data_IF_745397829152
#
_entry.id   IF_745397829152
#
_cell.length_a   1.000
_cell.length_b   1.000
_cell.length_c   1.000
_cell.angle_alpha   90.00
_cell.angle_beta   90.00
_cell.angle_gamma   90.00
#
_symmetry.space_group_name_H-M   'P 1'
#
loop_
_entity.id
_entity.type
_entity.pdbx_description
1 polymer ?
#
# COMPACT_ATOMS: atom_id res chain seq x y z
N UNK A 1 -21.05 31.23 3.35
CA UNK A 1 -19.94 31.38 3.75
C UNK A 1 -19.10 30.44 2.48
N UNK A 2 -18.61 31.30 1.70
CA UNK A 2 -17.56 30.83 0.48
C UNK A 2 -16.40 30.52 1.15
N UNK A 3 -16.26 28.53 0.49
CA UNK A 3 -14.82 28.25 0.96
C UNK A 3 -14.00 28.75 0.20
N UNK A 4 -12.44 29.37 0.34
CA UNK A 4 -11.15 30.02 -0.53
C UNK A 4 -11.16 28.77 -1.34
N UNK A 5 -10.69 29.37 -2.67
CA UNK A 5 -10.39 28.10 -3.69
C UNK A 5 -8.72 27.40 -3.55
N UNK A 6 -8.97 26.34 -3.76
CA UNK A 6 -7.78 25.48 -3.46
C UNK A 6 -6.72 25.87 -4.67
N UNK A 7 -5.63 26.55 -3.43
CA UNK A 7 -4.41 26.87 -4.21
C UNK A 7 -3.88 25.74 -5.41
N UNK A 8 -3.51 25.99 -6.32
CA UNK A 8 -2.62 24.84 -7.18
C UNK A 8 -1.62 23.95 -6.95
N UNK A 9 -1.06 24.33 -5.91
CA UNK A 9 -0.62 23.29 -4.65
C UNK A 9 -1.00 22.24 -4.17
N UNK A 10 -2.24 22.89 -3.64
CA UNK A 10 -3.25 21.33 -3.12
C UNK A 10 -3.80 20.57 -3.77
N UNK A 11 -3.81 20.80 -5.35
CA UNK A 11 -4.56 20.57 -6.22
C UNK A 11 -3.53 19.19 -6.93
N UNK A 12 -2.61 19.55 -6.75
CA UNK A 12 -1.33 18.35 -7.04
C UNK A 12 -0.40 17.91 -6.30
N UNK A 13 -0.43 17.97 -4.94
CA UNK A 13 0.42 17.20 -3.73
C UNK A 13 -0.51 16.19 -3.01
N UNK A 14 -0.73 15.06 -3.54
CA UNK A 14 -1.24 13.79 -3.11
C UNK A 14 -0.97 13.73 -1.83
N UNK A 15 -2.26 13.05 -1.51
CA UNK A 15 -2.29 12.56 0.12
C UNK A 15 -1.13 11.71 0.73
N UNK A 16 -0.85 11.61 2.05
CA UNK A 16 0.29 10.19 2.59
C UNK A 16 -0.71 8.51 2.03
N UNK A 17 -1.55 8.58 2.07
CA UNK A 17 -2.15 7.26 1.84
C UNK A 17 -2.35 7.24 -0.31
N UNK A 18 -2.20 8.15 -0.83
CA UNK A 18 -1.84 7.95 -2.04
C UNK A 18 0.05 7.70 -2.67
N UNK A 19 0.47 8.70 -1.31
CA UNK A 19 1.92 8.58 -1.45
C UNK A 19 2.13 7.08 -0.94
N UNK A 20 1.23 5.85 0.12
CA UNK A 20 1.66 4.73 0.52
C UNK A 20 1.75 4.09 -0.92
N UNK A 21 0.39 4.17 -1.64
CA UNK A 21 0.03 3.44 -2.71
C UNK A 21 0.94 3.68 -3.79
N UNK A 22 1.25 4.67 -3.96
CA UNK A 22 2.49 4.87 -4.58
C UNK A 22 3.67 4.35 -4.28
N UNK A 23 4.45 4.06 -3.17
CA UNK A 23 5.56 3.71 -2.54
C UNK A 23 5.25 2.24 -2.83
N UNK A 24 4.11 1.17 -3.12
CA UNK A 24 4.19 -0.29 -3.22
C UNK A 24 4.72 -0.86 -4.70
N UNK A 25 4.30 0.34 -5.63
CA UNK A 25 4.88 -0.19 -6.89
C UNK A 25 6.43 0.19 -6.80
N UNK A 26 6.94 0.33 -5.54
CA UNK A 26 9.03 0.64 -5.73
C UNK A 26 9.56 -0.61 -5.32
N UNK A 27 9.93 -0.80 -5.98
CA UNK A 27 10.89 -2.60 -5.48
C UNK A 27 11.87 -2.13 -4.10
N UNK A 28 12.03 -3.04 -3.30
CA UNK A 28 12.99 -2.79 -2.12
C UNK A 28 12.48 -1.53 -1.02
N UNK A 29 11.55 -1.35 -1.02
CA UNK A 29 11.03 -0.58 0.27
C UNK A 29 11.67 -0.83 1.36
N UNK A 30 12.37 -2.11 1.56
CA UNK A 30 12.72 -2.31 3.19
C UNK A 30 13.22 -1.69 3.67
N UNK A 31 14.28 -0.49 3.06
CA UNK A 31 14.93 0.67 4.12
C UNK A 31 14.21 1.74 3.90
N UNK A 32 12.96 2.10 3.45
CA UNK A 32 12.07 3.13 3.08
C UNK A 32 12.43 4.26 2.20
N UNK A 33 13.25 3.46 1.31
CA UNK A 33 14.16 4.55 0.06
C UNK A 33 13.33 4.55 -1.37
N UNK A 34 12.29 5.21 -1.44
CA UNK A 34 11.56 5.46 -2.64
C UNK A 34 11.36 6.65 -3.30
N UNK A 35 11.96 7.75 -3.14
CA UNK A 35 12.52 8.82 -3.96
C UNK A 35 11.26 9.32 -3.16
N UNK A 36 10.79 10.72 -4.09
CA UNK A 36 9.19 11.24 -3.84
C UNK A 36 8.01 10.53 -2.43
N UNK A 37 7.91 9.45 -3.21
CA UNK A 37 7.04 8.91 -2.26
C UNK A 37 6.93 8.56 -0.41
N UNK A 38 8.61 7.91 -0.91
CA UNK A 38 9.34 7.31 0.51
C UNK A 38 9.30 8.55 1.51
N UNK A 39 9.74 10.19 0.63
CA UNK A 39 10.29 11.10 1.24
C UNK A 39 8.64 11.95 1.91
N UNK A 40 7.60 11.86 1.63
CA UNK A 40 6.37 12.13 1.71
C UNK A 40 6.16 11.57 2.95
N UNK A 41 6.23 10.82 3.45
CA UNK A 41 6.29 9.88 4.26
C UNK A 41 7.23 9.35 5.34
N UNK A 42 8.14 10.22 5.80
CA UNK A 42 9.48 10.27 6.00
C UNK A 42 9.52 9.48 7.41
N UNK A 43 8.50 9.50 8.39
CA UNK A 43 8.36 9.06 9.31
C UNK A 43 7.75 7.42 9.50
N UNK A 44 8.03 7.29 8.65
CA UNK A 44 6.70 5.51 8.36
C UNK A 44 8.41 4.12 8.85
N UNK A 45 7.94 3.10 9.43
CA UNK A 45 8.96 2.34 9.84
C UNK A 45 8.23 0.99 9.46
N UNK A 46 8.80 0.71 8.44
CA UNK A 46 8.93 -0.62 7.89
C UNK A 46 8.91 -2.09 8.60
N UNK A 47 7.99 -2.61 8.93
CA UNK A 47 8.19 -4.12 9.28
C UNK A 47 8.54 -5.12 8.59
N UNK A 48 7.96 -5.01 7.72
CA UNK A 48 8.02 -6.44 6.49
C UNK A 48 7.95 -5.72 5.12
N UNK A 49 8.77 -6.14 4.01
CA UNK A 49 7.84 -6.07 2.79
C UNK A 49 8.45 -7.56 1.80
N UNK A 50 7.61 -7.63 1.07
CA UNK A 50 7.64 -8.58 0.17
C UNK A 50 6.55 -8.92 -0.96
N UNK A 51 6.30 -10.00 -1.70
CA UNK A 51 6.11 -10.13 -2.89
C UNK A 51 7.09 -10.22 -3.69
N UNK A 52 6.94 -10.63 -5.36
CA UNK A 52 7.99 -10.80 -5.92
C UNK A 52 7.45 -10.79 -7.36
N UNK A 53 6.92 -9.26 -7.27
CA UNK A 53 6.22 -8.60 -8.67
C UNK A 53 5.56 -9.07 -9.57
N UNK A 54 5.30 -10.27 -9.56
CA UNK A 54 4.61 -11.63 -10.20
C UNK A 54 2.96 -12.39 -9.66
N UNK A 55 3.55 -13.72 -8.82
CA UNK A 55 2.23 -14.08 -8.43
C UNK A 55 2.09 -13.33 -7.03
N UNK A 56 2.99 -13.06 -6.28
CA UNK A 56 2.73 -11.91 -5.10
C UNK A 56 2.81 -10.90 -5.62
N UNK A 57 2.15 -9.74 -5.70
CA UNK A 57 2.76 -7.88 -6.21
C UNK A 57 3.23 -8.16 -4.89
N UNK A 58 3.87 -6.68 -4.82
CA UNK A 58 4.99 -6.21 -4.09
C UNK A 58 4.00 -5.68 -2.67
N UNK A 59 4.28 -5.69 -1.76
CA UNK A 59 3.82 -5.53 -0.36
C UNK A 59 4.74 -4.96 0.69
N UNK A 60 4.35 -4.02 1.68
CA UNK A 60 5.06 -3.92 2.44
C UNK A 60 3.46 -3.05 3.67
N UNK A 61 4.47 -3.53 5.15
CA UNK A 61 3.64 -3.37 6.41
C UNK A 61 4.48 -2.65 7.26
N UNK A 62 4.06 -1.83 7.96
CA UNK A 62 4.58 -0.97 8.79
C UNK A 62 4.28 0.21 9.83
N UNK A 63 4.35 0.70 10.41
CA UNK A 63 4.14 1.42 11.27
C UNK A 63 4.40 3.12 10.91
N UNK A 64 3.36 3.64 10.99
CA UNK A 64 2.99 5.05 10.61
C UNK A 64 2.94 6.21 11.57
N UNK A 65 3.68 6.79 12.81
CA UNK A 65 3.67 7.69 13.52
C UNK A 65 3.00 8.52 13.74
N UNK A 66 2.88 9.58 12.43
CA UNK A 66 2.26 10.83 12.52
C UNK A 66 0.13 10.13 11.91
N UNK A 67 0.19 8.78 11.26
CA UNK A 67 -1.72 8.97 11.68
C UNK A 67 -1.72 7.60 12.74
N UNK A 68 -1.21 7.64 13.49
CA UNK A 68 -0.86 6.28 14.83
C UNK A 68 -1.40 5.12 14.21
N UNK A 69 -1.38 4.92 13.06
CA UNK A 69 -1.70 2.97 12.21
C UNK A 69 -0.86 2.78 11.79
N UNK A 70 -1.23 1.50 11.85
CA UNK A 70 -0.70 0.33 11.03
C UNK A 70 -0.62 0.28 9.56
N UNK A 71 0.02 1.04 8.08
CA UNK A 71 -0.35 0.58 7.28
C UNK A 71 -0.05 -0.97 6.65
N UNK A 72 -0.75 -1.18 5.76
CA UNK A 72 -0.29 -2.53 5.34
C UNK A 72 -1.31 -2.04 3.57
N UNK A 73 -0.03 -1.65 2.81
CA UNK A 73 0.21 -1.33 1.39
C UNK A 73 0.30 -2.40 0.51
N UNK A 74 -0.69 -2.62 -0.74
CA UNK A 74 -0.27 -3.71 -1.78
C UNK A 74 -0.22 -3.36 -3.32
N UNK A 75 1.17 -3.40 -3.99
CA UNK A 75 0.66 -3.33 -5.43
C UNK A 75 -0.48 -3.73 -6.01
N UNK A 76 -0.83 -2.70 -7.17
CA UNK A 76 -1.71 -3.15 -8.24
C UNK A 76 -0.87 -4.48 -8.91
N UNK A 77 -2.34 -4.91 -9.68
CA UNK A 77 -1.62 -5.80 -10.84
C UNK A 77 -1.65 -5.96 -11.97
N UNK A 78 -1.26 -6.87 -13.02
CA UNK A 78 -1.95 -6.28 -14.62
C UNK A 78 -3.31 -7.24 -14.91
N UNK A 79 -3.84 -5.63 -15.00
CA UNK A 79 -5.47 -6.31 -15.77
C UNK A 79 -5.43 -7.24 -16.71
N UNK A 80 -4.70 -7.95 -17.40
CA UNK A 80 -4.72 -9.08 -17.85
C UNK A 80 -4.14 -10.04 -17.72
N UNK A 81 -4.00 -10.18 -16.69
CA UNK A 81 -3.49 -11.67 -16.41
C UNK A 81 -4.64 -12.28 -14.54
N UNK A 82 -6.19 -11.38 -14.68
CA UNK A 82 -6.98 -11.28 -14.54
C UNK A 82 -7.95 -12.33 -15.12
N UNK A 83 -7.48 -13.91 -14.28
CA UNK A 83 -8.39 -14.86 -14.85
C UNK A 83 -9.82 -15.58 -13.22
N UNK A 84 -10.75 -15.43 -13.59
CA UNK A 84 -11.75 -16.27 -13.41
C UNK A 84 -12.06 -16.03 -11.58
N UNK A 85 -13.94 -16.21 -11.39
CA UNK A 85 -14.25 -16.05 -10.20
C UNK A 85 -14.71 -17.43 -9.68
N UNK A 86 -14.73 -17.92 -8.14
CA UNK A 86 -15.65 -18.80 -7.45
C UNK A 86 -17.21 -18.71 -7.06
N UNK A 87 -17.22 -19.56 -6.93
CA UNK A 87 -18.79 -19.61 -6.31
C UNK A 87 -19.17 -20.06 -4.85
N UNK A 88 -19.14 -18.65 -4.35
CA UNK A 88 -20.26 -18.67 -3.29
C UNK A 88 -20.23 -17.05 -2.69
N UNK A 89 -18.85 -16.50 -2.81
CA UNK A 89 -17.99 -15.46 -2.30
C UNK A 89 -17.41 -15.10 -3.50
N UNK A 90 -17.88 -14.23 -4.36
CA UNK A 90 -17.19 -14.87 -6.14
C UNK A 90 -15.98 -13.35 -5.71
N UNK A 91 -14.66 -14.15 -5.72
CA UNK A 91 -13.65 -13.04 -5.61
C UNK A 91 -12.56 -13.57 -7.14
N UNK A 92 -11.83 -12.84 -7.70
CA UNK A 92 -11.21 -13.68 -8.48
C UNK A 92 -9.81 -14.26 -8.25
N UNK A 93 -9.95 -15.21 -8.67
CA UNK A 93 -8.64 -16.38 -8.11
C UNK A 93 -7.40 -15.81 -8.18
N UNK A 94 -6.83 -14.82 -9.13
CA UNK A 94 -5.31 -14.23 -9.11
C UNK A 94 -5.64 -13.75 -7.76
N UNK A 95 -6.95 -12.58 -7.54
CA UNK A 95 -6.61 -11.88 -5.83
C UNK A 95 -6.79 -12.53 -4.30
N UNK A 96 -7.33 -14.35 -5.26
CA UNK A 96 -7.57 -14.95 -4.19
C UNK A 96 -6.20 -15.39 -3.49
N UNK A 97 -5.09 -15.90 -4.67
CA UNK A 97 -4.17 -16.33 -4.69
C UNK A 97 -2.90 -15.64 -3.96
N UNK A 98 -2.88 -14.39 -4.24
CA UNK A 98 -1.77 -13.33 -3.91
C UNK A 98 -2.38 -12.86 -2.65
N UNK A 99 -3.36 -12.62 -2.03
CA UNK A 99 -3.55 -12.28 -0.66
C UNK A 99 -3.57 -13.83 0.06
N UNK A 100 -3.82 -15.13 -0.23
CA UNK A 100 -3.66 -16.07 0.41
C UNK A 100 -1.81 -16.48 0.86
N UNK A 101 -1.05 -15.59 -0.29
CA UNK A 101 0.03 -16.17 -0.17
C UNK A 101 0.77 -14.57 0.54
N UNK A 102 0.02 -13.23 0.61
CA UNK A 102 0.74 -12.64 1.87
C UNK A 102 -0.28 -12.48 3.32
N UNK A 103 -1.24 -13.28 3.24
CA UNK A 103 -1.82 -13.15 4.30
C UNK A 103 -1.17 -13.54 5.69
N UNK A 104 -0.79 -14.46 5.56
CA UNK A 104 0.39 -15.12 7.26
C UNK A 104 1.33 -13.64 7.70
N UNK A 105 1.69 -13.27 6.57
CA UNK A 105 3.22 -12.70 6.63
C UNK A 105 2.85 -10.65 6.87
N UNK A 106 1.91 -10.79 6.17
CA UNK A 106 0.64 -9.00 6.62
C UNK A 106 0.17 -9.23 7.88
N UNK A 107 -0.51 -10.47 8.83
CA UNK A 107 -1.28 -10.21 9.66
C UNK A 107 -0.43 -10.61 10.77
N UNK A 108 0.98 -11.69 10.86
CA UNK A 108 1.98 -11.28 11.91
C UNK A 108 2.53 -10.16 12.20
N UNK A 109 2.76 -8.99 10.95
CA UNK A 109 3.44 -7.74 11.14
C UNK A 109 2.49 -6.90 11.83
N UNK A 110 1.29 -6.64 11.26
CA UNK A 110 -0.24 -5.89 12.12
C UNK A 110 0.02 -6.09 13.67
N UNK A 111 -0.20 -7.89 13.84
CA UNK A 111 -0.15 -7.76 15.30
C UNK A 111 0.80 -7.06 15.79
N UNK A 112 2.27 -7.51 15.64
CA UNK A 112 3.13 -6.78 15.54
C UNK A 112 3.37 -5.37 15.91
N UNK A 113 2.79 -4.85 15.23
CA UNK A 113 2.65 -3.09 15.43
C UNK A 113 1.80 -2.83 16.36
N UNK A 114 0.40 -3.33 16.49
CA UNK A 114 -0.41 -3.34 17.38
C UNK A 114 -0.04 -3.64 18.35
N UNK A 115 0.98 -4.81 18.69
CA UNK A 115 1.23 -4.70 19.88
C UNK A 115 2.32 -3.71 20.59
N UNK A 116 3.58 -3.40 19.83
CA UNK A 116 4.43 -2.40 20.21
C UNK A 116 4.44 -1.30 20.14
N UNK A 117 2.66 -0.63 19.32
CA UNK A 117 2.58 1.00 19.47
C UNK A 117 1.54 0.84 20.25
N UNK A 118 0.84 0.31 20.51
CA UNK A 118 -0.86 0.59 20.72
C UNK A 118 -1.57 0.98 19.90
N UNK A 119 -1.40 1.03 18.09
CA UNK A 119 -2.17 1.04 17.28
C UNK A 119 -3.85 0.67 17.51
N UNK A 120 -4.90 1.94 17.11
CA UNK A 120 -5.88 1.58 16.91
C UNK A 120 -6.63 1.49 15.80
N UNK A 121 -5.71 1.56 14.99
CA UNK A 121 -6.43 1.39 13.16
C UNK A 121 -5.21 1.00 12.73
N UNK A 122 -5.58 0.39 11.85
CA UNK A 122 -5.02 -0.39 10.20
C UNK A 122 -5.98 0.25 9.33
N UNK A 123 -4.78 0.68 8.55
CA UNK A 123 -5.04 1.12 7.24
C UNK A 123 -4.67 0.47 6.22
N UNK A 124 -5.21 0.32 5.31
CA UNK A 124 -5.11 -0.50 4.18
C UNK A 124 -5.28 -0.07 2.71
N UNK A 125 -4.42 0.28 2.20
CA UNK A 125 -4.07 1.10 0.75
C UNK A 125 -3.35 0.59 -0.15
N UNK A 126 -3.79 0.66 -1.27
CA UNK A 126 -3.60 0.03 -2.96
C UNK A 126 -4.16 1.03 -3.86
N UNK A 127 -3.68 1.04 -5.15
CA UNK A 127 -3.95 1.92 -6.30
C UNK A 127 -4.42 0.98 -7.26
N UNK A 128 -5.96 1.34 -7.64
CA UNK A 128 -6.40 0.61 -9.15
C UNK A 128 -5.31 0.42 -10.19
N UNK A 129 -5.45 -0.39 -10.83
CA UNK A 129 -4.71 -1.47 -11.84
C UNK A 129 -4.30 -0.64 -13.35
N UNK A 130 -5.51 0.94 -13.23
CA UNK A 130 -5.18 1.95 -14.12
C UNK A 130 -4.73 3.16 -14.27
N UNK A 131 -3.61 3.45 -12.81
CA UNK A 131 -3.25 4.65 -12.19
C UNK A 131 -1.57 4.12 -12.29
N UNK A 132 -1.20 3.34 -13.21
CA UNK A 132 -0.03 3.12 -13.12
C UNK A 132 1.72 2.82 -14.46
N UNK A 133 1.55 4.08 -14.53
CA UNK A 133 3.37 3.58 -15.55
C UNK A 133 3.76 4.99 -14.73
N UNK A 134 3.58 6.35 -14.97
CA UNK A 134 4.12 7.25 -15.15
C UNK A 134 4.04 8.42 -14.09
N UNK A 135 3.35 7.65 -12.79
CA UNK A 135 3.45 8.37 -11.45
C UNK A 135 4.09 7.67 -10.34
N UNK A 136 4.96 6.20 -10.14
CA UNK A 136 5.41 5.63 -9.52
C UNK A 136 6.87 6.45 -9.64
N UNK A 137 7.55 7.32 -8.76
CA UNK A 137 8.49 8.09 -8.58
C UNK A 137 9.80 7.32 -7.73
N UNK A 138 10.00 6.49 -8.43
CA UNK A 138 10.34 5.27 -8.39
C UNK A 138 11.20 4.48 -9.03
#
# INVERSE_FOLDING_TARGET
MFRPAASIAGLITPSPYTQFARAAYCHGTNTWSCEEACAANSDFRVYVTGGDDSDTPDFFVGYWPTGNAAIVAHEGTDPLQLLSLNSAIQAHTGFLGAHSRSAGVVLSAVQKVISEHNVTEVITVGHSLGMLHTIAGC
#
